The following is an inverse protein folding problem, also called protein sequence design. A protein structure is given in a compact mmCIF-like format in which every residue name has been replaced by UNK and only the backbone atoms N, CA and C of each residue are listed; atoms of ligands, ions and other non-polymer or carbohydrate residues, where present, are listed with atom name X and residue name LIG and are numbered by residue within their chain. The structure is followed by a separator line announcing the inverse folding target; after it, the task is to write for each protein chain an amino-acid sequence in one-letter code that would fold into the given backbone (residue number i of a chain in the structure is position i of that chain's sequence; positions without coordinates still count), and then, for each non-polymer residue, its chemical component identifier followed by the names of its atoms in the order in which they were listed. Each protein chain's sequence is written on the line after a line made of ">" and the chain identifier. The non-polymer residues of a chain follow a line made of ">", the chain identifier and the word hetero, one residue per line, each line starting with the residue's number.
data_IF_584979308220
#
_entry.id   IF_584979308220
#
_cell.length_a   1.000
_cell.length_b   1.000
_cell.length_c   1.000
_cell.angle_alpha   90.00
_cell.angle_beta   90.00
_cell.angle_gamma   90.00
#
_symmetry.space_group_name_H-M   'P 1'
#
loop_
_entity.id
_entity.type
_entity.pdbx_description
1 polymer ?
#
# COMPACT_ATOMS: atom_id res chain seq x y z
N UNK A 1 13.60 -16.08 -18.86
CA UNK A 1 12.83 -15.99 -17.29
C UNK A 1 12.57 -14.69 -17.00
N UNK A 2 11.22 -14.60 -16.12
CA UNK A 2 11.19 -13.17 -15.74
C UNK A 2 12.19 -12.89 -14.56
N UNK A 3 12.49 -11.42 -14.61
CA UNK A 3 13.91 -11.61 -13.27
C UNK A 3 13.21 -11.10 -12.13
N UNK A 4 13.96 -11.82 -10.71
CA UNK A 4 13.21 -12.04 -9.65
C UNK A 4 12.97 -10.40 -8.83
N UNK A 5 11.79 -10.26 -8.17
CA UNK A 5 11.38 -8.78 -8.18
C UNK A 5 12.32 -8.22 -7.06
N UNK A 6 13.14 -8.59 -6.56
CA UNK A 6 14.43 -8.01 -5.88
C UNK A 6 15.50 -7.38 -6.53
N UNK A 7 15.08 -7.95 -8.00
CA UNK A 7 16.12 -6.70 -8.86
C UNK A 7 15.00 -5.59 -9.21
N UNK A 8 14.23 -5.94 -9.16
CA UNK A 8 13.14 -4.82 -9.73
C UNK A 8 13.42 -3.68 -8.73
N UNK A 9 13.19 -3.81 -7.59
CA UNK A 9 13.39 -3.31 -6.71
C UNK A 9 15.03 -2.45 -5.93
N UNK A 10 15.18 -1.20 -5.77
CA UNK A 10 16.15 -1.26 -5.08
C UNK A 10 16.07 0.55 -4.09
N UNK A 11 16.00 -0.43 -3.08
CA UNK A 11 15.57 0.76 -1.72
C UNK A 11 16.03 2.41 -1.82
N UNK A 12 17.04 2.77 -2.51
CA UNK A 12 18.30 3.56 -2.36
C UNK A 12 17.17 4.58 -3.85
N UNK A 13 17.59 3.29 -4.84
CA UNK A 13 16.84 4.63 -5.87
C UNK A 13 15.41 4.63 -6.49
N UNK A 14 14.54 3.70 -5.80
CA UNK A 14 13.51 3.67 -5.67
C UNK A 14 12.65 2.85 -4.88
N UNK A 15 12.33 3.51 -3.44
CA UNK A 15 11.61 3.28 -2.71
C UNK A 15 10.42 3.25 -2.61
N UNK A 16 9.07 3.45 -3.75
CA UNK A 16 7.95 3.45 -3.97
C UNK A 16 7.68 2.59 -5.03
N UNK A 17 6.78 1.53 -4.28
CA UNK A 17 6.76 0.40 -5.30
C UNK A 17 4.81 1.01 -5.65
N UNK A 18 4.29 0.41 -6.76
CA UNK A 18 2.67 0.07 -6.56
C UNK A 18 3.07 -1.38 -6.52
N UNK A 19 2.17 -2.11 -5.97
CA UNK A 19 2.05 -3.55 -5.48
C UNK A 19 0.17 -3.90 -5.96
N UNK A 20 0.26 -5.19 -6.80
CA UNK A 20 -1.30 -5.61 -6.83
C UNK A 20 -1.19 -6.98 -6.65
N UNK A 21 -2.59 -7.47 -5.62
CA UNK A 21 -2.69 -8.94 -5.78
C UNK A 21 -4.12 -8.88 -5.99
N UNK A 22 -4.29 -10.26 -7.05
CA UNK A 22 -5.73 -10.45 -7.37
C UNK A 22 -6.23 -11.98 -6.99
N UNK A 23 -7.40 -12.16 -6.77
CA UNK A 23 -8.02 -13.44 -6.27
C UNK A 23 -7.71 -14.78 -7.52
N UNK A 24 -7.66 -15.81 -7.82
CA UNK A 24 -7.60 -16.84 -9.24
C UNK A 24 -9.02 -16.75 -9.63
N UNK A 25 -9.19 -17.33 -10.95
CA UNK A 25 -10.81 -17.10 -11.88
C UNK A 25 -11.65 -16.07 -11.46
N UNK A 26 -11.37 -14.90 -10.67
CA UNK A 26 -12.28 -13.68 -10.63
C UNK A 26 -13.20 -13.80 -9.45
N UNK A 27 -12.75 -14.78 -8.51
CA UNK A 27 -13.32 -15.24 -7.31
C UNK A 27 -13.65 -13.74 -6.46
N UNK A 28 -14.60 -13.86 -6.07
CA UNK A 28 -15.16 -12.28 -5.39
C UNK A 28 -13.92 -12.28 -4.35
N UNK A 29 -13.42 -11.62 -3.77
CA UNK A 29 -12.65 -10.77 -2.73
C UNK A 29 -13.59 -10.30 -1.86
N UNK A 30 -14.48 -9.52 -2.15
CA UNK A 30 -15.67 -8.67 -1.84
C UNK A 30 -16.86 -8.55 -2.42
N UNK A 31 -17.85 -7.75 -1.84
CA UNK A 31 -19.07 -7.79 -2.80
C UNK A 31 -19.69 -8.97 -3.17
N UNK A 32 -20.33 -9.24 -4.42
CA UNK A 32 -21.12 -10.21 -5.00
C UNK A 32 -20.76 -10.62 -5.96
N UNK A 33 -20.53 -11.75 -6.55
CA UNK A 33 -20.74 -12.68 -7.77
C UNK A 33 -21.69 -11.92 -8.72
N UNK A 34 -21.88 -11.15 -9.55
CA UNK A 34 -22.88 -10.31 -10.74
C UNK A 34 -23.06 -11.95 -12.08
N UNK A 35 -22.14 -13.07 -12.19
CA UNK A 35 -22.17 -14.00 -12.87
C UNK A 35 -23.40 -14.78 -11.80
N UNK A 36 -23.53 -14.88 -10.75
CA UNK A 36 -24.91 -15.85 -10.10
C UNK A 36 -26.01 -15.11 -10.00
N UNK A 37 -27.00 -16.09 -10.40
CA UNK A 37 -28.40 -15.16 -10.09
C UNK A 37 -28.63 -14.57 -8.84
N UNK A 38 -29.36 -13.30 -9.10
CA UNK A 38 -29.27 -12.39 -7.63
C UNK A 38 -29.54 -13.82 -5.91
N UNK A 39 -30.41 -14.52 -6.21
CA UNK A 39 -30.89 -15.33 -5.32
C UNK A 39 -30.02 -16.42 -4.59
N UNK A 40 -28.71 -16.18 -5.25
CA UNK A 40 -27.67 -17.49 -4.87
C UNK A 40 -26.49 -16.21 -4.67
N UNK A 41 -26.53 -15.00 -4.96
CA UNK A 41 -25.21 -14.56 -4.10
C UNK A 41 -25.33 -14.13 -2.91
N UNK A 42 -24.04 -14.36 -2.60
CA UNK A 42 -23.53 -13.63 -1.35
C UNK A 42 -22.69 -12.36 -1.43
N UNK A 43 -23.10 -11.81 -0.21
CA UNK A 43 -21.81 -10.48 -0.25
C UNK A 43 -20.94 -10.63 0.46
N UNK A 44 -19.92 -10.31 0.39
CA UNK A 44 -18.48 -10.57 1.15
C UNK A 44 -17.79 -8.74 1.16
N UNK A 45 -18.77 -7.91 1.02
CA UNK A 45 -18.09 -6.66 1.41
C UNK A 45 -17.29 -6.19 2.34
N UNK A 46 -17.81 -6.82 3.69
CA UNK A 46 -17.38 -7.32 4.94
C UNK A 46 -15.79 -7.31 4.94
N UNK A 47 -15.32 -8.01 4.03
CA UNK A 47 -13.41 -8.42 4.35
C UNK A 47 -13.01 -7.42 3.47
N UNK A 48 -13.41 -6.21 2.62
CA UNK A 48 -12.58 -4.76 2.41
C UNK A 48 -12.16 -5.15 3.86
N UNK A 49 -12.97 -4.55 4.86
CA UNK A 49 -12.25 -4.35 6.45
C UNK A 49 -11.11 -4.94 6.81
N UNK A 50 -11.39 -6.40 6.71
CA UNK A 50 -10.16 -7.16 6.95
C UNK A 50 -8.80 -7.15 6.36
N UNK A 51 -9.12 -6.18 4.91
CA UNK A 51 -8.09 -6.14 4.47
C UNK A 51 -6.99 -4.64 4.67
N UNK A 52 -8.28 -3.89 5.08
CA UNK A 52 -8.22 -2.59 5.21
C UNK A 52 -6.94 -2.58 6.92
N UNK A 53 -7.56 -3.26 7.97
CA UNK A 53 -6.96 -3.53 9.26
C UNK A 53 -5.72 -3.99 9.14
N UNK A 54 -5.91 -5.25 8.44
CA UNK A 54 -4.21 -5.46 7.63
C UNK A 54 -3.72 -4.65 7.75
N UNK A 55 -3.48 -4.51 6.28
CA UNK A 55 -2.79 -2.87 6.17
C UNK A 55 -2.58 -2.07 7.04
N UNK A 56 -3.42 -1.42 8.14
CA UNK A 56 -3.03 -0.91 9.11
C UNK A 56 -1.66 -1.68 9.98
N UNK A 57 -2.57 -2.38 10.62
CA UNK A 57 -1.64 -3.26 11.80
C UNK A 57 -0.35 -3.18 10.76
N UNK A 58 0.26 -4.23 9.77
CA UNK A 58 1.76 -3.87 8.87
C UNK A 58 2.21 -3.11 8.85
N UNK A 59 1.40 -1.89 8.56
CA UNK A 59 2.15 -0.57 8.58
C UNK A 59 2.91 -0.16 9.77
N UNK A 60 2.08 -0.49 10.79
CA UNK A 60 2.87 0.00 12.06
C UNK A 60 4.07 -1.45 12.76
N UNK A 61 4.19 -1.99 11.78
CA UNK A 61 4.89 -3.27 12.24
C UNK A 61 6.16 -3.18 11.16
N UNK A 62 6.28 -3.16 10.13
CA UNK A 62 7.32 -3.04 9.13
C UNK A 62 7.47 -1.76 8.77
N UNK A 63 8.64 -1.58 8.21
CA UNK A 63 9.58 -0.36 7.90
C UNK A 63 8.77 -0.13 6.73
N UNK A 64 7.95 -0.24 6.19
CA UNK A 64 6.78 0.12 4.87
C UNK A 64 5.45 0.88 5.20
N UNK A 65 5.60 2.49 4.78
CA UNK A 65 4.37 3.30 4.62
C UNK A 65 3.74 2.61 3.45
N UNK A 66 2.30 3.31 3.87
CA UNK A 66 1.29 3.08 2.50
C UNK A 66 0.85 4.50 1.98
N UNK A 67 1.35 4.85 0.82
CA UNK A 67 1.04 6.26 0.10
C UNK A 67 -0.21 6.21 -0.58
N UNK A 68 -0.88 5.00 -1.23
CA UNK A 68 -2.03 4.67 -1.36
C UNK A 68 -3.05 3.65 -1.37
N UNK A 69 -3.84 3.52 -1.39
CA UNK A 69 -4.84 2.15 -1.41
C UNK A 69 -6.02 2.44 -1.98
N UNK A 70 -6.46 0.73 -2.47
CA UNK A 70 -7.52 1.01 -3.04
C UNK A 70 -8.25 -0.70 -3.15
N UNK A 71 -9.14 -0.79 -2.32
CA UNK A 71 -10.01 -2.26 -2.36
C UNK A 71 -10.80 -2.66 -3.58
N UNK A 72 -10.70 -3.29 -4.26
CA UNK A 72 -11.42 -3.91 -5.10
C UNK A 72 -12.08 -5.18 -5.31
N UNK A 73 -13.43 -5.59 -5.74
CA UNK A 73 -13.95 -6.53 -5.83
C UNK A 73 -13.49 -7.75 -5.74
N UNK A 74 -12.09 -8.07 -6.60
CA UNK A 74 -11.41 -9.20 -6.90
C UNK A 74 -10.07 -9.07 -6.61
N UNK A 75 -9.68 -7.82 -6.43
CA UNK A 75 -8.51 -7.15 -6.23
C UNK A 75 -8.00 -6.27 -5.23
N UNK A 76 -6.77 -5.94 -4.83
CA UNK A 76 -6.31 -4.92 -4.44
C UNK A 76 -5.24 -4.21 -4.56
N UNK A 77 -4.99 -2.71 -4.55
CA UNK A 77 -3.97 -2.24 -5.19
C UNK A 77 -3.40 -1.09 -4.19
N UNK A 78 -2.02 -1.31 -3.62
CA UNK A 78 -1.00 -0.36 -3.13
C UNK A 78 -0.16 0.21 -3.39
N UNK A 79 0.36 1.74 -3.29
CA UNK A 79 1.86 2.31 -3.20
C UNK A 79 2.13 2.59 -1.85
N UNK A 80 3.27 1.61 -2.34
CA UNK A 80 4.17 1.58 -0.36
C UNK A 80 5.73 2.27 -0.82
N UNK A 81 5.81 2.98 0.80
CA UNK A 81 6.48 3.06 0.22
C UNK A 81 8.01 2.50 1.33
N UNK A 82 9.20 1.98 0.68
CA UNK A 82 9.80 1.17 2.29
C UNK A 82 11.17 1.82 2.55
N UNK A 83 10.94 1.94 4.11
CA UNK A 83 12.13 3.14 4.17
C UNK A 83 12.97 1.93 5.17
N UNK A 84 14.20 0.99 4.14
CA UNK A 84 15.54 0.34 4.94
C UNK A 84 16.00 1.23 5.47
N UNK A 85 16.43 2.43 6.05
CA UNK A 85 16.93 3.18 6.59
C UNK A 85 16.66 3.25 7.99
N UNK A 86 15.55 3.13 8.01
CA UNK A 86 14.69 3.34 9.45
C UNK A 86 14.95 1.76 10.32
N UNK A 87 14.83 0.47 9.34
CA UNK A 87 14.97 -0.57 9.92
C UNK A 87 15.85 -0.99 10.00
N UNK A 88 17.43 -0.16 9.26
CA UNK A 88 18.58 -0.37 10.21
C UNK A 88 19.03 0.42 11.44
N UNK A 89 18.21 1.42 11.26
CA UNK A 89 18.11 2.62 12.83
C UNK A 89 18.27 1.62 14.02
N UNK A 90 16.96 0.30 13.63
CA UNK A 90 16.28 0.04 14.96
C UNK A 90 17.45 -0.78 15.82
N UNK A 91 17.70 -0.81 17.16
CA UNK A 91 18.14 -1.76 17.94
C UNK A 91 17.49 -2.61 17.89
N UNK A 92 17.89 -4.11 18.52
CA UNK A 92 17.45 -5.42 18.78
C UNK A 92 16.26 -5.32 19.20
N UNK A 93 15.92 -4.86 20.38
CA UNK A 93 15.05 -4.93 21.38
C UNK A 93 13.57 -4.16 20.34
N UNK A 94 13.91 -3.20 19.54
CA UNK A 94 12.89 -2.54 18.75
C UNK A 94 12.69 -3.08 17.60
N UNK A 95 13.32 -3.98 16.87
CA UNK A 95 12.81 -5.32 16.28
C UNK A 95 12.38 -6.03 16.14
N UNK A 96 12.86 -6.89 17.75
CA UNK A 96 11.73 -7.92 18.34
C UNK A 96 10.54 -7.40 18.50
N UNK A 97 10.19 -6.06 19.02
CA UNK A 97 8.86 -5.62 19.40
C UNK A 97 7.95 -4.93 18.48
N UNK A 98 9.10 -4.68 17.09
CA UNK A 98 8.27 -4.44 15.97
C UNK A 98 7.22 -5.84 14.76
N UNK A 99 8.40 -6.95 15.39
CA UNK A 99 7.99 -8.01 14.51
C UNK A 99 7.10 -8.69 15.47
N UNK A 100 6.87 -8.67 16.98
CA UNK A 100 6.09 -9.09 17.97
C UNK A 100 4.81 -8.50 17.31
N UNK A 101 4.27 -6.94 16.81
CA UNK A 101 3.38 -6.91 16.84
C UNK A 101 2.34 -7.48 15.62
N UNK A 102 3.03 -8.36 14.91
CA UNK A 102 2.29 -9.01 13.88
C UNK A 102 2.74 -10.80 13.90
N UNK A 103 3.42 -10.73 14.17
CA UNK A 103 3.83 -12.41 14.45
C UNK A 103 3.95 -12.97 15.70
N UNK A 104 3.26 -14.41 16.07
CA UNK A 104 4.07 -14.89 17.43
C UNK A 104 5.40 -15.01 17.36
N UNK A 105 5.74 -14.47 18.76
CA UNK A 105 7.44 -14.83 19.22
C UNK A 105 8.07 -15.96 19.80
N UNK A 106 9.29 -16.53 19.69
CA UNK A 106 9.73 -17.61 20.04
C UNK A 106 9.84 -17.46 21.58
N UNK A 107 9.32 -18.47 23.02
CA UNK A 107 9.31 -17.99 24.07
C UNK A 107 10.66 -17.34 24.51
N UNK A 108 11.97 -17.74 24.02
CA UNK A 108 12.87 -16.34 24.42
C UNK A 108 13.06 -15.68 24.09
N UNK A 109 12.53 -14.58 23.16
CA UNK A 109 11.68 -13.56 22.70
C UNK A 109 11.08 -12.54 23.36
N UNK A 110 10.25 -13.54 23.82
CA UNK A 110 9.04 -12.93 24.94
C UNK A 110 9.94 -12.87 26.61
N UNK A 111 10.64 -13.70 26.78
CA UNK A 111 11.67 -13.81 27.81
C UNK A 111 12.15 -12.43 27.95
N UNK A 112 13.09 -12.45 26.90
CA UNK A 112 14.36 -11.34 26.63
C UNK A 112 13.79 -10.31 26.39
N UNK A 113 12.40 -9.85 26.11
CA UNK A 113 11.42 -8.61 26.16
C UNK A 113 11.09 -8.18 27.80
N UNK A 114 10.94 -9.03 28.48
CA UNK A 114 10.44 -9.24 29.38
C UNK A 114 11.67 -8.82 30.88
N UNK A 115 11.51 -7.55 31.51
CA UNK A 115 12.71 -7.13 32.44
C UNK A 115 12.91 -8.51 33.44
N UNK A 116 11.68 -9.14 34.14
CA UNK A 116 11.23 -9.90 34.59
C UNK A 116 11.98 -11.47 34.84
N UNK A 117 12.03 -11.58 33.64
CA UNK A 117 12.57 -12.88 32.99
C UNK A 117 13.92 -12.57 32.21
N UNK A 118 14.19 -12.03 31.54
CA UNK A 118 15.69 -11.39 30.93
C UNK A 118 16.58 -12.46 31.85
N UNK A 119 17.06 -12.39 32.83
CA UNK A 119 17.69 -12.61 33.56
C UNK A 119 17.60 -14.17 33.85
N UNK A 120 16.57 -15.13 33.40
CA UNK A 120 16.52 -16.13 33.41
C UNK A 120 17.34 -17.00 31.95
N UNK A 121 17.41 -15.93 31.31
CA UNK A 121 17.89 -16.81 29.97
C UNK A 121 19.82 -16.96 29.91
N UNK A 122 20.21 -18.36 29.73
CA UNK A 122 21.34 -17.86 29.36
C UNK A 122 21.81 -17.55 28.24
N UNK A 123 23.62 -17.32 28.14
CA UNK A 123 23.87 -16.67 27.10
C UNK A 123 23.33 -17.15 25.43
N UNK A 124 23.84 -18.40 25.34
CA UNK A 124 23.85 -18.85 23.96
C UNK A 124 22.19 -18.22 23.62
N UNK A 125 20.83 -18.92 24.73
CA UNK A 125 19.42 -18.16 23.87
C UNK A 125 19.80 -16.85 24.04
N UNK A 126 20.78 -15.43 24.71
CA UNK A 126 20.26 -14.20 24.49
C UNK A 126 21.13 -14.39 22.98
N UNK A 127 22.44 -14.60 22.98
CA UNK A 127 23.02 -14.72 21.36
C UNK A 127 22.25 -15.15 20.22
N UNK A 128 21.43 -16.20 20.76
CA UNK A 128 20.71 -16.86 19.91
C UNK A 128 19.61 -15.69 19.19
N UNK A 129 18.98 -15.66 19.78
CA UNK A 129 17.34 -13.96 19.94
C UNK A 129 18.31 -12.58 19.29
N UNK A 130 19.17 -12.31 19.53
CA UNK A 130 19.60 -11.06 18.84
C UNK A 130 20.32 -11.12 17.28
N UNK A 131 21.02 -12.17 16.82
CA UNK A 131 21.40 -13.29 16.03
C UNK A 131 20.05 -13.07 15.03
N UNK A 132 19.33 -13.60 15.88
CA UNK A 132 17.81 -13.93 15.24
C UNK A 132 17.36 -12.62 14.99
N UNK A 133 17.11 -11.54 15.52
CA UNK A 133 16.40 -10.37 15.16
C UNK A 133 17.65 -9.87 14.00
N UNK A 134 18.70 -9.50 14.42
CA UNK A 134 19.32 -8.80 12.87
C UNK A 134 19.73 -9.45 11.55
N UNK A 135 19.64 -10.81 11.67
CA UNK A 135 19.81 -11.13 10.45
C UNK A 135 18.49 -11.89 9.72
N UNK A 136 17.57 -12.58 10.25
CA UNK A 136 16.41 -12.42 10.01
C UNK A 136 15.30 -11.50 9.87
N UNK A 137 14.53 -11.01 10.94
CA UNK A 137 13.56 -10.63 11.21
C UNK A 137 13.76 -9.10 10.63
N UNK A 138 15.01 -8.00 11.42
CA UNK A 138 15.18 -6.83 10.78
C UNK A 138 14.93 -7.06 9.08
N UNK A 139 15.59 -8.01 8.43
CA UNK A 139 15.47 -8.48 6.77
C UNK A 139 13.91 -8.31 6.24
N UNK A 140 13.29 -9.41 7.19
CA UNK A 140 11.83 -9.26 6.76
C UNK A 140 11.27 -8.47 7.05
N UNK A 141 11.48 -7.29 7.99
CA UNK A 141 10.62 -6.22 8.51
C UNK A 141 10.36 -4.59 7.27
N UNK A 142 11.04 -5.11 6.45
CA UNK A 142 11.63 -3.98 5.09
C UNK A 142 11.69 -4.62 3.82
N UNK A 143 11.09 -6.41 4.12
CA UNK A 143 11.00 -6.65 2.80
C UNK A 143 9.32 -6.87 1.93
N UNK A 144 9.18 -6.00 1.22
CA UNK A 144 8.01 -6.23 0.35
C UNK A 144 7.65 -6.99 -0.09
N UNK A 145 8.13 -8.27 0.13
CA UNK A 145 7.83 -9.82 -0.30
C UNK A 145 7.06 -10.47 0.64
N UNK A 146 7.83 -10.23 2.68
CA UNK A 146 7.11 -10.44 3.79
C UNK A 146 5.92 -10.15 3.94
N UNK A 147 6.03 -8.21 3.70
CA UNK A 147 4.99 -7.41 3.79
C UNK A 147 3.59 -8.33 3.00
N UNK A 148 3.81 -8.22 1.87
CA UNK A 148 3.14 -8.75 1.06
C UNK A 148 2.31 -10.07 1.35
N UNK A 149 3.55 -10.88 1.96
CA UNK A 149 2.64 -12.38 2.26
C UNK A 149 2.19 -12.02 3.61
N UNK A 150 2.52 -11.39 4.13
CA UNK A 150 1.86 -11.03 5.81
C UNK A 150 0.30 -10.22 5.53
N UNK A 151 0.05 -10.08 4.77
CA UNK A 151 -1.63 -9.69 4.16
C UNK A 151 -2.11 -10.65 3.36
N UNK A 152 -1.28 -11.22 2.17
CA UNK A 152 -2.49 -12.55 1.49
C UNK A 152 -2.54 -13.78 2.68
N UNK A 153 -1.63 -14.66 3.04
CA UNK A 153 -1.77 -15.14 3.82
C UNK A 153 -3.12 -15.58 4.66
N UNK A 154 -2.92 -14.77 5.82
CA UNK A 154 -4.00 -15.09 6.62
C UNK A 154 -5.32 -14.38 6.31
N UNK A 155 -5.50 -13.72 5.17
CA UNK A 155 -7.01 -13.33 4.62
C UNK A 155 -6.79 -14.29 3.50
N UNK A 156 -6.20 -15.41 2.96
CA UNK A 156 -6.55 -16.35 1.80
C UNK A 156 -6.66 -17.67 2.94
N UNK A 157 -6.40 -17.62 4.36
CA UNK A 157 -6.79 -18.66 4.84
C UNK A 157 -8.38 -18.35 5.78
N UNK A 158 -8.79 -17.10 5.99
CA UNK A 158 -10.12 -16.77 6.30
C UNK A 158 -10.79 -16.79 5.21
N UNK A 159 -10.89 -16.42 4.37
CA UNK A 159 -11.68 -16.41 3.07
C UNK A 159 -11.71 -17.81 2.60
N UNK A 160 -11.10 -18.91 2.77
CA UNK A 160 -11.02 -20.42 2.02
C UNK A 160 -12.10 -20.71 3.35
N UNK A 161 -11.74 -20.47 4.76
CA UNK A 161 -12.15 -21.07 5.84
C UNK A 161 -14.37 -20.31 6.05
N UNK A 162 -14.33 -18.97 5.49
CA UNK A 162 -15.49 -18.97 5.56
C UNK A 162 -16.37 -19.65 4.15
N UNK A 163 -15.87 -19.70 3.36
CA UNK A 163 -15.87 -19.87 1.95
C UNK A 163 -16.29 -21.82 2.35
N UNK A 164 -15.92 -22.63 3.11
CA UNK A 164 -15.36 -23.92 3.56
C UNK A 164 -15.06 -24.46 2.30
N UNK A 165 -14.08 -24.14 1.79
CA UNK A 165 -13.35 -24.83 0.91
C UNK A 165 -11.77 -24.66 1.00
N UNK A 166 -11.10 -25.39 0.34
CA UNK A 166 -9.42 -25.86 0.26
C UNK A 166 -8.92 -25.27 -1.09
N UNK A 167 -7.68 -25.04 -0.95
CA UNK A 167 -6.83 -24.43 -2.40
C UNK A 167 -6.42 -22.98 -2.37
N UNK A 168 -6.25 -22.72 -3.60
CA UNK A 168 -5.36 -21.74 -3.88
C UNK A 168 -6.43 -20.02 -4.14
N UNK A 169 -6.42 -19.41 -3.41
CA UNK A 169 -7.41 -18.29 -3.45
C UNK A 169 -6.70 -17.05 -3.96
N UNK A 170 -5.30 -16.57 -4.41
CA UNK A 170 -4.82 -15.88 -5.26
C UNK A 170 -4.10 -16.14 -6.58
N UNK A 171 -4.11 -15.56 -7.75
CA UNK A 171 -3.83 -16.03 -8.88
C UNK A 171 -2.21 -16.58 -9.19
N UNK A 172 -1.32 -15.67 -7.95
CA UNK A 172 -0.05 -15.54 -8.20
C UNK A 172 0.81 -15.15 -7.06
N UNK A 173 2.09 -14.76 -7.25
CA UNK A 173 2.55 -14.32 -6.52
C UNK A 173 1.87 -12.31 -6.95
N UNK A 174 1.99 -11.80 -6.29
CA UNK A 174 1.86 -10.24 -6.19
C UNK A 174 2.52 -9.42 -7.21
N UNK A 175 1.71 -8.80 -8.51
CA UNK A 175 2.45 -7.75 -9.47
C UNK A 175 3.39 -6.55 -8.32
N UNK A 176 4.81 -5.99 -8.54
CA UNK A 176 4.99 -4.92 -8.33
C UNK A 176 5.47 -4.68 -9.21
N UNK A 177 5.76 -2.92 -9.14
CA UNK A 177 6.44 -2.20 -10.71
C UNK A 177 6.94 -0.90 -9.73
N UNK A 178 8.20 -0.79 -9.91
CA UNK A 178 8.95 0.34 -9.23
C UNK A 178 8.11 1.72 -10.01
N UNK A 179 8.03 2.68 -9.50
CA UNK A 179 7.83 4.70 -9.48
C UNK A 179 9.55 4.52 -9.06
N UNK A 180 9.65 5.67 -10.42
CA UNK A 180 11.03 5.52 -10.15
C UNK A 180 11.45 7.73 -10.15
N UNK A 181 10.07 8.02 -10.30
CA UNK A 181 10.08 9.70 -9.69
C UNK A 181 8.86 10.09 -9.04
N UNK A 182 8.74 11.40 -8.55
CA UNK A 182 7.62 11.97 -8.14
C UNK A 182 6.62 12.11 -9.41
N UNK A 183 6.70 12.06 -10.49
CA UNK A 183 5.65 12.08 -11.14
C UNK A 183 5.02 11.12 -11.03
N UNK A 184 5.68 9.33 -11.75
CA UNK A 184 5.32 8.58 -11.06
C UNK A 184 4.43 7.74 -9.81
N UNK A 185 5.24 8.26 -9.30
CA UNK A 185 4.56 7.74 -7.66
C UNK A 185 2.83 9.01 -7.53
N UNK A 186 3.17 10.55 -7.96
CA UNK A 186 1.90 11.40 -8.26
C UNK A 186 0.57 10.43 -9.00
N UNK A 187 1.07 10.04 -10.24
CA UNK A 187 0.22 9.52 -11.26
C UNK A 187 -0.42 7.95 -10.67
N UNK A 188 0.53 7.12 -10.38
CA UNK A 188 0.02 6.32 -9.43
C UNK A 188 -0.98 5.94 -8.36
N UNK A 189 -0.73 7.06 -7.64
CA UNK A 189 -1.63 7.33 -6.80
C UNK A 189 -2.99 7.83 -6.80
N UNK A 190 -2.96 9.07 -7.99
CA UNK A 190 -4.14 9.30 -8.35
C UNK A 190 -5.25 7.91 -9.22
N UNK A 191 -4.24 7.17 -9.79
CA UNK A 191 -4.82 6.38 -10.76
C UNK A 191 -5.31 4.74 -9.47
N UNK A 192 -4.72 4.05 -8.54
CA UNK A 192 -5.06 3.51 -7.50
C UNK A 192 -6.67 4.22 -7.10
N UNK A 193 -6.03 5.20 -5.98
CA UNK A 193 -7.64 6.13 -5.93
C UNK A 193 -9.22 6.24 -6.99
N UNK A 194 -8.55 6.55 -7.98
CA UNK A 194 -9.88 6.34 -8.96
C UNK A 194 -10.23 4.82 -9.41
N UNK A 195 -9.52 3.81 -8.89
CA UNK A 195 -10.14 2.58 -9.66
C UNK A 195 -11.79 2.23 -9.42
N UNK A 196 -12.27 2.56 -7.66
CA UNK A 196 -12.80 2.16 -7.86
C UNK A 196 -14.59 2.88 -8.76
N UNK A 197 -14.53 4.46 -9.44
CA UNK A 197 -14.56 5.69 -10.16
C UNK A 197 -14.70 4.76 -11.27
N UNK A 198 -13.52 4.45 -12.13
CA UNK A 198 -13.64 3.84 -13.26
C UNK A 198 -14.16 2.21 -13.25
N UNK A 199 -14.41 1.72 -12.30
CA UNK A 199 -15.04 0.54 -12.30
C UNK A 199 -16.67 1.00 -12.17
N UNK A 200 -16.96 1.72 -12.10
CA UNK A 200 -18.27 2.19 -11.74
C UNK A 200 -19.35 1.40 -10.78
N UNK A 201 -18.30 1.28 -9.38
CA UNK A 201 -18.65 1.29 -8.21
C UNK A 201 -18.72 2.09 -7.26
N UNK A 202 -18.01 3.51 -7.67
CA UNK A 202 -18.29 4.88 -7.35
C UNK A 202 -18.89 6.32 -8.00
N UNK A 203 -18.76 7.08 -7.87
CA UNK A 203 -19.77 8.60 -8.90
C UNK A 203 -18.63 9.03 -8.31
N UNK A 204 -17.28 9.60 -7.39
CA UNK A 204 -16.73 10.79 -7.23
C UNK A 204 -15.84 9.99 -6.18
N UNK A 205 -14.55 10.06 -6.47
CA UNK A 205 -12.98 10.09 -5.45
C UNK A 205 -13.82 10.12 -4.14
N UNK A 206 -14.00 10.94 -3.57
CA UNK A 206 -14.45 10.98 -2.50
C UNK A 206 -15.57 10.20 -1.68
N UNK A 207 -16.50 9.34 -2.66
CA UNK A 207 -17.75 8.71 -2.44
C UNK A 207 -17.31 7.07 -2.65
N UNK A 208 -15.32 6.97 -2.84
CA UNK A 208 -14.87 5.70 -3.37
C UNK A 208 -14.46 4.66 -1.66
N UNK A 209 -15.48 4.14 -1.25
CA UNK A 209 -14.88 3.57 -0.06
C UNK A 209 -14.12 2.27 0.01
N UNK A 210 -13.19 2.38 1.01
CA UNK A 210 -12.07 1.75 0.87
C UNK A 210 -10.98 2.35 0.21
N UNK A 211 -10.71 3.40 0.33
CA UNK A 211 -9.23 3.84 -0.64
C UNK A 211 -9.26 4.51 0.62
N UNK A 212 -7.74 5.35 -0.01
CA UNK A 212 -7.07 6.40 0.50
C UNK A 212 -7.45 7.98 0.06
N UNK A 213 -7.85 8.17 -1.00
CA UNK A 213 -8.80 9.72 -0.80
C UNK A 213 -9.55 9.38 0.01
N UNK A 214 -10.28 8.39 0.32
CA UNK A 214 -11.68 8.14 1.49
C UNK A 214 -11.16 8.83 2.49
N UNK A 215 -9.81 8.42 2.54
CA UNK A 215 -9.20 8.12 4.12
C UNK A 215 -8.92 9.30 4.14
N UNK A 216 -8.07 10.14 3.36
CA UNK A 216 -7.61 11.25 3.37
C UNK A 216 -8.59 12.83 3.77
N UNK A 217 -9.58 12.46 2.96
CA UNK A 217 -10.58 13.16 2.75
C UNK A 217 -11.33 13.29 4.24
N UNK A 218 -12.20 11.98 4.75
CA UNK A 218 -12.17 12.41 6.15
C UNK A 218 -11.44 12.41 7.46
N UNK A 219 -9.89 12.00 7.26
CA UNK A 219 -8.92 12.04 8.69
C UNK A 219 -8.00 13.90 8.01
N UNK A 220 -7.55 13.79 7.08
CA UNK A 220 -7.21 14.90 6.88
C UNK A 220 -7.40 16.84 6.93
N UNK A 221 -8.39 16.79 6.43
CA UNK A 221 -9.04 17.72 6.35
C UNK A 221 -10.09 18.29 7.05
N UNK A 222 -10.62 19.94 7.27
CA UNK A 222 -10.99 20.46 8.50
C UNK A 222 -12.21 19.86 8.16
N UNK A 223 -13.44 19.84 9.55
CA UNK A 223 -14.65 19.43 9.71
C UNK A 223 -15.64 20.23 9.02
N UNK A 224 -15.87 19.48 7.31
CA UNK A 224 -16.78 19.88 6.99
C UNK A 224 -17.81 19.21 6.71
N UNK A 225 -19.10 19.59 5.97
CA UNK A 225 -20.52 18.83 6.00
C UNK A 225 -20.24 17.33 5.76
N UNK A 226 -19.34 16.80 4.46
CA UNK A 226 -18.83 15.54 3.93
C UNK A 226 -18.59 14.37 4.57
N UNK A 227 -18.56 14.91 6.02
CA UNK A 227 -18.37 13.76 6.63
C UNK A 227 -19.60 12.36 6.89
N UNK A 228 -19.69 11.75 6.49
CA UNK A 228 -20.60 10.81 6.71
C UNK A 228 -21.48 11.03 8.30
N UNK A 229 -22.75 10.82 7.92
CA UNK A 229 -23.73 11.19 9.20
C UNK A 229 -23.39 10.18 10.32
N UNK A 230 -23.34 10.67 11.43
CA UNK A 230 -22.13 9.92 12.39
C UNK A 230 -23.52 9.02 13.01
N UNK A 231 -23.05 7.54 13.54
CA UNK A 231 -23.49 7.28 13.96
C UNK A 231 -23.27 7.23 15.50
N UNK A 232 -24.21 7.81 16.79
CA UNK A 232 -23.58 8.03 18.24
C UNK A 232 -23.77 6.64 18.56
N UNK A 233 -22.07 6.09 19.03
CA UNK A 233 -21.80 5.27 19.78
C UNK A 233 -21.12 6.19 20.97
N UNK A 234 -22.20 5.06 22.08
CA UNK A 234 -21.53 5.67 23.37
C UNK A 234 -20.62 4.49 23.89
N UNK A 235 -19.47 5.05 23.62
CA UNK A 235 -18.19 4.85 24.39
C UNK A 235 -16.67 5.87 23.37
N UNK A 236 -15.67 5.60 24.38
CA UNK A 236 -14.25 6.51 23.85
C UNK A 236 -13.55 5.70 22.59
N UNK A 237 -14.59 4.76 21.60
CA UNK A 237 -13.98 4.04 20.63
C UNK A 237 -14.40 5.00 19.21
N UNK A 238 -13.49 5.51 18.71
CA UNK A 238 -12.83 5.34 17.03
C UNK A 238 -14.31 6.30 16.27
N UNK A 239 -13.90 7.87 15.73
CA UNK A 239 -14.59 8.84 15.25
C UNK A 239 -15.33 8.49 13.62
N UNK A 240 -15.33 7.14 13.00
CA UNK A 240 -15.79 6.46 11.71
C UNK A 240 -16.36 4.95 11.97
N UNK A 241 -17.07 4.79 10.90
CA UNK A 241 -17.84 3.48 11.10
C UNK A 241 -17.00 2.43 10.26
N UNK A 242 -15.77 2.40 9.78
CA UNK A 242 -14.70 1.84 9.73
C UNK A 242 -13.44 2.34 10.14
N UNK A 243 -12.46 1.50 9.93
CA UNK A 243 -11.42 2.03 9.91
C UNK A 243 -10.13 2.03 9.12
N UNK A 244 -9.42 3.00 9.02
CA UNK A 244 -8.70 3.62 7.71
C UNK A 244 -7.41 3.10 8.25
N UNK A 245 -6.49 2.46 7.36
CA UNK A 245 -5.07 2.27 7.21
C UNK A 245 -4.24 3.93 7.32
N UNK A 246 -3.32 3.85 8.52
CA UNK A 246 -2.16 4.70 8.25
C UNK A 246 -1.72 4.60 7.05
N UNK A 247 -1.60 6.31 6.70
CA UNK A 247 -1.31 6.69 5.63
C UNK A 247 0.04 7.87 5.81
N UNK A 248 1.23 7.62 4.38
CA UNK A 248 1.98 8.71 4.43
C UNK A 248 1.74 9.82 4.28
N UNK A 249 2.11 10.63 5.54
CA UNK A 249 1.88 12.19 5.56
C UNK A 249 1.99 12.92 3.83
N UNK A 250 1.64 13.93 3.86
CA UNK A 250 2.26 15.03 2.46
C UNK A 250 2.79 15.92 3.40
N UNK A 251 3.79 16.75 2.48
CA UNK A 251 4.59 17.66 2.80
C UNK A 251 3.91 19.08 3.75
N UNK A 252 3.01 19.23 3.73
CA UNK A 252 2.11 20.08 4.40
C UNK A 252 1.19 19.65 5.18
N UNK A 253 0.59 18.49 5.65
CA UNK A 253 -0.06 17.59 6.41
C UNK A 253 0.81 18.29 7.88
N UNK A 254 -0.47 19.02 8.12
CA UNK A 254 -0.47 19.50 9.76
C UNK A 254 -0.28 18.73 10.74
N UNK A 255 -0.33 17.38 10.47
CA UNK A 255 -0.06 16.56 11.43
C UNK A 255 -0.11 16.56 13.22
N UNK A 256 -0.94 16.89 13.92
CA UNK A 256 -0.47 16.79 15.31
C UNK A 256 -0.53 15.61 15.35
N UNK A 257 0.88 15.43 16.02
CA UNK A 257 1.67 14.41 15.91
C UNK A 257 0.76 13.14 16.87
N UNK A 258 0.01 12.68 16.17
CA UNK A 258 -0.01 10.84 16.73
C UNK A 258 0.52 9.69 16.32
N UNK A 259 1.35 10.26 15.51
CA UNK A 259 2.48 9.49 15.41
C UNK A 259 3.61 10.27 16.42
N UNK A 260 4.06 8.67 17.23
CA UNK A 260 4.92 9.33 18.90
C UNK A 260 6.04 8.39 18.04
N UNK A 261 6.84 8.79 17.46
CA UNK A 261 8.01 8.23 17.03
C UNK A 261 8.46 9.26 16.44
N UNK A 262 9.91 9.14 16.71
CA UNK A 262 11.28 9.96 17.21
C UNK A 262 12.41 10.01 15.61
N UNK A 263 11.33 9.48 14.78
CA UNK A 263 11.92 9.39 13.06
C UNK A 263 11.94 10.12 12.21
N UNK A 264 12.95 10.55 11.77
CA UNK A 264 12.54 12.30 10.70
C UNK A 264 11.92 10.96 9.52
N UNK A 265 10.06 11.57 10.15
CA UNK A 265 9.42 10.91 8.78
C UNK A 265 9.95 11.71 7.15
N UNK A 266 10.28 10.99 6.45
CA UNK A 266 9.82 11.36 4.34
C UNK A 266 8.44 11.48 4.62
N UNK A 267 8.30 12.90 4.37
CA UNK A 267 6.63 13.06 4.37
C UNK A 267 6.79 12.82 2.56
N UNK A 268 5.37 12.66 1.48
CA UNK A 268 5.55 12.74 0.05
C UNK A 268 5.61 14.02 -0.56
N UNK A 269 6.68 14.36 -1.30
CA UNK A 269 6.88 15.06 -1.87
C UNK A 269 6.00 16.69 -2.02
N UNK A 270 4.58 16.13 -2.57
CA UNK A 270 3.50 17.12 -2.44
C UNK A 270 2.57 17.36 -1.70
N UNK A 271 1.90 18.22 -1.91
CA UNK A 271 0.63 18.76 -0.57
C UNK A 271 -0.32 18.41 -1.40
N UNK A 272 -1.46 17.99 -0.17
CA UNK A 272 -2.26 17.70 -0.06
C UNK A 272 -3.63 18.12 -1.27
N UNK A 273 -3.57 19.63 -0.72
CA UNK A 273 -4.61 20.08 -1.93
C UNK A 273 -4.17 19.60 -3.23
N UNK A 274 -2.62 20.03 -3.73
CA UNK A 274 -2.68 19.64 -5.24
C UNK A 274 -2.71 18.41 -5.69
N UNK A 275 -2.91 17.19 -4.64
CA UNK A 275 -2.81 15.84 -5.22
C UNK A 275 -4.49 15.58 -5.08
N UNK A 276 -5.48 16.23 -3.88
CA UNK A 276 -6.89 16.40 -4.53
C UNK A 276 -7.18 16.91 -5.87
N UNK A 277 -6.77 18.28 -6.43
CA UNK A 277 -7.03 18.21 -7.79
C UNK A 277 -6.75 17.92 -8.68
N UNK A 278 -5.43 16.93 -8.55
CA UNK A 278 -5.14 15.92 -9.75
C UNK A 278 -6.05 14.85 -9.86
N UNK A 279 -6.53 14.31 -8.72
CA UNK A 279 -7.26 13.41 -8.79
C UNK A 279 -8.74 13.64 -8.99
N UNK A 280 -9.38 14.98 -8.52
CA UNK A 280 -10.78 15.41 -9.64
C UNK A 280 -10.71 15.42 -11.08
N UNK A 281 -9.22 16.53 -11.67
CA UNK A 281 -9.03 16.34 -12.96
C UNK A 281 -9.04 15.27 -13.62
N UNK A 282 -8.18 14.01 -13.21
CA UNK A 282 -8.04 12.96 -13.79
C UNK A 282 -8.97 12.20 -13.56
N UNK A 283 -10.20 12.41 -12.57
CA UNK A 283 -11.43 11.69 -12.79
C UNK A 283 -12.65 12.25 -13.67
N UNK A 284 -12.34 13.25 -14.05
CA UNK A 284 -13.17 13.92 -15.14
C UNK A 284 -12.85 13.89 -16.90
N UNK A 285 -11.49 13.71 -16.53
CA UNK A 285 -10.34 12.86 -18.24
C UNK A 285 -11.40 11.80 -18.76
N UNK A 286 -12.39 11.65 -19.59
CA UNK A 286 -13.11 11.00 -20.24
C UNK A 286 -11.78 9.75 -20.98
N UNK A 287 -11.79 8.64 -20.89
CA UNK A 287 -11.00 8.18 -21.51
C UNK A 287 -11.39 7.04 -22.28
N UNK A 288 -11.08 7.10 -23.75
CA UNK A 288 -12.12 6.56 -24.99
C UNK A 288 -11.72 4.38 -24.11
N UNK A 289 -11.02 4.31 -23.46
CA UNK A 289 -10.68 3.09 -23.00
C UNK A 289 -11.39 2.53 -21.89
N UNK A 290 -12.40 3.55 -21.29
CA UNK A 290 -13.33 3.28 -19.77
C UNK A 290 -14.22 3.84 -19.94
N UNK A 291 -15.48 2.73 -19.75
CA UNK A 291 -16.82 2.97 -19.56
C UNK A 291 -17.57 3.84 -18.85
N UNK A 292 -17.01 4.87 -17.90
CA UNK A 292 -17.01 5.12 -16.12
C UNK A 292 -16.41 6.19 -16.88
N UNK A 293 -16.77 7.77 -16.51
CA UNK A 293 -15.99 8.94 -16.15
C UNK A 293 -17.38 9.74 -14.91
N UNK A 294 -16.39 10.55 -14.43
CA UNK A 294 -17.23 11.53 -13.66
C UNK A 294 -17.56 12.97 -14.24
N UNK A 295 -19.20 13.08 -13.97
CA UNK A 295 -19.66 13.94 -15.14
C UNK A 295 -19.24 15.25 -14.95
N UNK A 296 -18.93 15.57 -16.47
CA UNK A 296 -18.14 17.07 -16.20
C UNK A 296 -18.83 18.37 -15.69
N UNK A 297 -19.64 18.07 -15.20
CA UNK A 297 -20.87 19.51 -14.98
C UNK A 297 -20.78 19.52 -13.69
N UNK A 298 -20.02 18.31 -12.81
CA UNK A 298 -19.84 18.33 -11.48
C UNK A 298 -18.74 19.42 -10.86
N UNK A 299 -19.11 20.41 -9.95
CA UNK A 299 -18.49 21.34 -9.03
C UNK A 299 -16.89 21.06 -8.83
N UNK A 300 -15.97 21.71 -8.68
CA UNK A 300 -14.38 20.85 -8.55
C UNK A 300 -14.45 20.57 -7.54
N UNK A 301 -13.42 19.34 -7.23
CA UNK A 301 -13.41 19.01 -5.83
C UNK A 301 -13.16 19.80 -4.57
N UNK A 302 -12.53 20.76 -4.64
CA UNK A 302 -12.43 22.01 -3.68
C UNK A 302 -13.75 22.85 -3.46
N UNK A 303 -14.65 22.99 -4.39
CA UNK A 303 -16.03 23.34 -4.19
C UNK A 303 -17.40 22.10 -3.48
N UNK A 304 -17.32 21.22 -4.11
CA UNK A 304 -17.42 19.58 -3.55
C UNK A 304 -17.10 19.36 -1.87
N UNK A 305 -16.01 19.29 -1.44
CA UNK A 305 -15.77 19.23 -0.72
C UNK A 305 -15.90 20.67 0.34
N UNK A 306 -15.94 22.00 0.00
CA UNK A 306 -16.25 22.72 1.05
C UNK A 306 -14.80 23.62 1.27
N UNK A 307 -13.70 23.55 0.63
CA UNK A 307 -12.59 24.20 0.84
C UNK A 307 -12.59 25.26 -0.03
N UNK A 308 -12.31 26.23 0.77
CA UNK A 308 -12.17 27.88 0.59
C UNK A 308 -10.41 27.85 -0.33
N UNK A 309 -10.72 28.23 -1.78
CA UNK A 309 -9.93 28.49 -2.31
C UNK A 309 -9.37 29.79 -3.33
N UNK A 310 -8.59 30.49 -3.37
CA UNK A 310 -8.38 31.68 -4.39
C UNK A 310 -7.37 31.55 -5.39
N UNK A 311 -9.31 30.94 -6.02
CA UNK A 311 -9.26 30.14 -7.51
C UNK A 311 -8.76 30.73 -9.29
N UNK A 312 -8.18 31.77 -8.90
CA UNK A 312 -7.98 32.63 -10.50
C UNK A 312 -6.37 32.33 -10.75
N UNK A 313 -5.40 31.93 -10.20
CA UNK A 313 -3.62 31.52 -10.12
C UNK A 313 -3.80 30.04 -10.74
N UNK A 314 -4.47 29.74 -10.20
CA UNK A 314 -4.47 27.69 -9.83
C UNK A 314 -4.96 26.81 -11.36
N UNK A 315 -5.67 27.26 -12.06
CA UNK A 315 -6.30 26.85 -13.19
C UNK A 315 -5.66 27.25 -14.27
N UNK A 316 -4.58 28.13 -14.46
CA UNK A 316 -3.42 28.42 -15.42
C UNK A 316 -2.38 27.50 -15.57
N UNK A 317 -2.00 26.63 -14.10
CA UNK A 317 -0.53 26.29 -14.77
C UNK A 317 -0.97 24.43 -14.79
N UNK A 318 -2.32 23.65 -14.96
CA UNK A 318 -2.83 22.53 -14.53
C UNK A 318 -3.09 22.66 -16.47
N UNK A 319 -3.28 22.95 -17.32
CA UNK A 319 -4.09 22.80 -18.57
C UNK A 319 -3.13 22.43 -19.28
N UNK A 320 -1.86 22.08 -19.00
CA UNK A 320 -0.67 21.34 -19.78
C UNK A 320 -1.15 20.00 -20.46
N UNK A 321 -1.31 20.05 -21.67
CA UNK A 321 -1.42 18.87 -22.52
C UNK A 321 -0.73 18.14 -22.24
N UNK A 322 -0.96 17.27 -21.26
CA UNK A 322 0.40 15.60 -21.22
C UNK A 322 -0.35 14.50 -21.86
N UNK A 323 0.38 13.74 -22.89
CA UNK A 323 0.29 12.80 -23.87
C UNK A 323 0.36 11.84 -23.13
N UNK A 324 0.68 11.82 -21.53
CA UNK A 324 0.88 10.23 -20.74
C UNK A 324 -0.34 9.71 -20.30
N UNK A 325 -1.84 9.96 -21.04
CA UNK A 325 -2.74 9.18 -19.98
C UNK A 325 -3.49 8.51 -21.41
N UNK A 326 -2.35 7.96 -22.40
CA UNK A 326 -2.79 7.10 -23.36
C UNK A 326 -2.24 6.22 -23.80
N UNK A 327 -2.56 4.99 -23.01
CA UNK A 327 -2.16 3.62 -22.86
C UNK A 327 -2.16 3.06 -21.52
N UNK A 328 -3.18 2.67 -20.80
CA UNK A 328 -3.23 1.55 -19.95
C UNK A 328 -3.59 -0.05 -20.24
N UNK A 329 -2.44 -0.22 -21.73
CA UNK A 329 -1.93 -1.11 -22.28
C UNK A 329 -0.64 -0.83 -22.78
N UNK A 330 0.03 -1.29 -21.42
CA UNK A 330 1.58 -2.22 -21.41
C UNK A 330 2.54 -1.73 -20.25
N UNK A 331 1.99 -1.90 -18.67
CA UNK A 331 2.70 -1.81 -17.74
C UNK A 331 3.93 -2.75 -17.64
N UNK A 332 5.05 -1.96 -18.35
CA UNK A 332 6.00 -2.38 -18.18
C UNK A 332 6.44 -2.25 -16.30
N UNK A 333 7.76 -2.79 -16.03
CA UNK A 333 8.32 -3.70 -15.13
C UNK A 333 8.65 -1.88 -13.55
N UNK A 334 8.70 -0.60 -14.72
CA UNK A 334 8.56 0.08 -13.81
C UNK A 334 7.85 1.48 -14.35
N UNK A 335 7.79 2.96 -14.28
CA UNK A 335 6.72 3.80 -14.32
C UNK A 335 7.60 5.17 -14.58
N UNK A 336 8.19 5.92 -15.09
CA UNK A 336 9.31 7.46 -14.75
C UNK A 336 9.66 8.02 -16.27
N UNK A 337 10.47 8.99 -16.37
CA UNK A 337 10.56 9.42 -16.87
C UNK A 337 11.17 8.78 -18.24
N UNK A 338 11.29 9.25 -18.79
CA UNK A 338 12.35 8.38 -20.14
C UNK A 338 14.04 8.43 -19.87
N UNK A 339 14.50 9.22 -19.02
CA UNK A 339 16.25 8.95 -18.32
C UNK A 339 16.04 8.11 -17.31
N UNK A 340 15.39 8.19 -16.60
CA UNK A 340 14.67 7.15 -15.21
C UNK A 340 14.56 5.97 -15.92
N UNK A 341 13.60 5.51 -16.46
CA UNK A 341 13.78 4.34 -17.55
C UNK A 341 14.84 3.52 -17.86
N UNK A 342 15.66 4.59 -18.98
CA UNK A 342 16.87 4.43 -18.96
C UNK A 342 17.99 3.87 -17.97
N UNK A 343 18.39 4.42 -17.09
CA UNK A 343 18.77 4.19 -15.69
C UNK A 343 18.49 2.50 -15.21
N UNK A 344 17.01 2.70 -15.10
CA UNK A 344 16.12 1.71 -13.99
C UNK A 344 16.51 -0.07 -15.56
N UNK A 345 16.35 -0.11 -16.96
CA UNK A 345 16.87 -1.09 -17.47
C UNK A 345 18.23 -1.21 -17.28
N UNK A 346 19.15 -0.10 -17.45
CA UNK A 346 20.20 -0.69 -16.82
C UNK A 346 21.35 -1.42 -15.58
N UNK A 347 20.23 -0.86 -14.31
CA UNK A 347 20.27 -1.18 -13.11
C UNK A 347 20.12 -2.67 -13.21
N UNK A 348 18.64 -2.77 -13.65
CA UNK A 348 18.09 -3.94 -13.79
C UNK A 348 19.15 -5.38 -14.80
N UNK A 349 19.38 -4.75 -15.72
CA UNK A 349 20.58 -5.33 -16.41
C UNK A 349 21.58 -5.64 -15.73
N UNK A 350 22.08 -4.99 -15.56
CA UNK A 350 23.55 -5.26 -14.03
C UNK A 350 22.82 -6.31 -12.96
N UNK A 351 21.97 -6.07 -12.63
CA UNK A 351 21.26 -6.74 -10.98
C UNK A 351 21.35 -8.46 -11.38
N UNK A 352 20.63 -8.68 -12.96
CA UNK A 352 20.81 -9.65 -13.45
C UNK A 352 21.43 -10.54 -13.64
N UNK A 353 22.44 -10.04 -14.28
CA UNK A 353 23.37 -10.27 -14.47
C UNK A 353 24.75 -10.91 -12.99
N UNK A 354 24.78 -9.92 -12.24
CA UNK A 354 25.14 -10.74 -10.76
C UNK A 354 24.44 -11.69 -10.36
N UNK A 355 23.13 -11.17 -10.01
CA UNK A 355 22.25 -12.64 -9.93
C UNK A 355 22.43 -14.07 -10.47
N UNK A 356 22.92 -13.67 -11.89
CA UNK A 356 23.61 -15.22 -12.69
C UNK A 356 24.76 -16.16 -12.29
N UNK A 357 25.12 -15.14 -12.14
CA UNK A 357 26.69 -15.52 -11.72
C UNK A 357 26.94 -15.88 -10.18
N UNK A 358 26.36 -15.49 -9.47
CA UNK A 358 26.13 -15.53 -8.21
C UNK A 358 25.33 -17.28 -8.04
N UNK A 359 24.36 -17.42 -8.90
CA UNK A 359 23.97 -18.80 -8.89
C UNK A 359 24.26 -19.48 -9.89
N UNK A 360 25.63 -19.23 -10.80
CA UNK A 360 26.72 -20.39 -11.01
C UNK A 360 27.51 -20.78 -10.28
N UNK A 361 28.12 -19.92 -9.52
CA UNK A 361 29.22 -19.93 -8.54
C UNK A 361 28.67 -20.74 -7.14
N UNK A 362 27.35 -20.46 -6.92
CA UNK A 362 26.79 -21.61 -6.06
C UNK A 362 27.09 -22.88 -6.40
N UNK A 363 26.54 -23.08 -7.58
CA UNK A 363 26.11 -24.86 -8.56
C UNK A 363 27.19 -25.35 -8.58
N UNK A 364 28.46 -24.86 -8.88
CA UNK A 364 29.79 -25.09 -9.18
C UNK A 364 31.08 -25.69 -7.86
N UNK A 365 29.88 -25.18 -6.26
CA UNK A 365 30.33 -26.70 -5.35
C UNK A 365 29.87 -27.51 -5.37
N UNK A 366 31.07 -28.29 -5.59
CA UNK A 366 30.90 -29.74 -5.25
C UNK A 366 29.92 -30.00 -3.74
N UNK A 367 29.14 -31.01 -3.33
CA UNK A 367 28.61 -31.30 -1.92
C UNK A 367 29.29 -31.31 -0.65
N UNK A 368 29.24 -30.73 -0.12
CA UNK A 368 30.12 -30.79 0.89
C UNK A 368 29.59 -32.44 1.57
#
# INVERSE_FOLDING_TARGET
>A
MPAPRAILYDPKENPFLHVVSRCVRSGWLCGEDPTLLKKFRRNYDHRRQWIVDRIDRLSQAFAVDIASYAVMSNHYHLVVYVDVERAKKWNIKQVLLQYCKVFEAHPWIKDYLDPDKFHMLTQMQIQWVEETADTIYRKRLYSISWFMRSINEPLARMANAEDQCSGRFWEGRFKAQALLDEQALLTCMAYVDLNPLRAGIAKTPETSNYTSVQARVETELPVNNHRRKKSRKTNNQRRYDYNFARLKPFVDSKTKSSINIKDKIHPLPFKLKDYLELVDASARMARNDKKYHMDSELPPIFERLQIETDARWWASAMSGRSTVMASARQFAHAMGDALSLKQFRQRVKQQTQNWRDTQKMTRSQPPS
#
